data_IF_354938584826
#
_entry.id   IF_354938584826
#
_cell.length_a   1.000
_cell.length_b   1.000
_cell.length_c   1.000
_cell.angle_alpha   90.00
_cell.angle_beta   90.00
_cell.angle_gamma   90.00
#
_symmetry.space_group_name_H-M   'P 1'
#
loop_
_entity.id
_entity.type
_entity.pdbx_description
1 polymer ?
#
# COMPACT_ATOMS: atom_id res chain seq x y z
N UNK A 1 -0.91 -18.92 -10.21
CA UNK A 1 -1.15 -18.31 -9.42
C UNK A 1 -0.20 -17.33 -9.18
N UNK A 2 1.14 -17.21 -9.00
CA UNK A 2 2.17 -16.14 -9.61
C UNK A 2 2.56 -15.82 -10.60
N UNK A 3 1.73 -15.56 -11.67
CA UNK A 3 1.79 -14.83 -12.88
C UNK A 3 0.63 -13.59 -12.49
N UNK A 4 -0.89 -14.06 -11.73
CA UNK A 4 -1.33 -12.98 -11.39
C UNK A 4 -1.44 -12.00 -10.61
N UNK A 5 -0.15 -12.43 -9.28
CA UNK A 5 0.57 -11.59 -8.47
C UNK A 5 1.75 -10.59 -9.52
N UNK A 6 2.45 -10.91 -10.36
CA UNK A 6 2.97 -10.03 -11.19
C UNK A 6 2.42 -9.44 -11.90
N UNK A 7 1.21 -9.93 -12.62
CA UNK A 7 0.08 -8.54 -13.43
C UNK A 7 -0.28 -7.99 -12.49
N UNK A 8 -0.99 -8.05 -11.14
CA UNK A 8 -1.26 -7.37 -10.41
C UNK A 8 -0.67 -6.38 -9.65
N UNK A 9 1.29 -6.58 -9.62
CA UNK A 9 1.78 -6.04 -8.95
C UNK A 9 2.06 -4.92 -10.16
N UNK A 10 2.08 -5.24 -11.49
CA UNK A 10 2.27 -3.88 -12.59
C UNK A 10 1.72 -3.03 -12.44
N UNK A 11 -0.17 -3.52 -12.50
CA UNK A 11 -1.01 -2.85 -12.53
C UNK A 11 -1.28 -2.28 -11.32
N UNK A 12 -0.96 -2.19 -9.89
CA UNK A 12 -0.72 -1.65 -9.01
C UNK A 12 0.16 -0.40 -8.93
N UNK A 13 1.71 -0.59 -9.59
CA UNK A 13 2.38 0.22 -9.69
C UNK A 13 2.13 1.35 -10.95
N UNK A 14 1.40 1.10 -12.14
CA UNK A 14 0.83 1.86 -12.67
C UNK A 14 -0.42 2.49 -11.89
N UNK A 15 -1.04 2.54 -10.94
CA UNK A 15 -2.27 3.05 -10.34
C UNK A 15 -1.74 4.60 -9.66
N UNK A 16 -1.66 5.19 -9.90
CA UNK A 16 -1.10 6.59 -9.84
C UNK A 16 -1.85 7.02 -8.51
N UNK A 17 -3.38 6.57 -8.31
CA UNK A 17 -4.23 6.96 -7.30
C UNK A 17 -3.53 6.21 -6.06
N UNK A 18 -3.72 5.09 -6.24
CA UNK A 18 -2.78 4.20 -5.16
C UNK A 18 -1.81 4.14 -4.69
N UNK A 19 -0.64 4.48 -5.46
CA UNK A 19 0.83 4.83 -5.59
C UNK A 19 1.10 6.20 -4.74
N UNK A 20 -0.07 6.85 -5.19
CA UNK A 20 0.27 8.26 -4.55
C UNK A 20 -0.20 8.88 -2.87
N UNK A 21 -0.97 7.37 -2.96
CA UNK A 21 -1.64 7.62 -1.21
C UNK A 21 -0.49 7.04 0.16
N UNK A 22 0.03 6.17 -1.33
CA UNK A 22 1.50 5.15 -0.45
C UNK A 22 2.20 6.30 -0.07
N UNK A 23 2.43 7.10 -1.20
CA UNK A 23 3.56 8.44 -0.58
C UNK A 23 2.92 9.46 0.38
N UNK A 24 1.38 9.35 0.44
CA UNK A 24 1.09 10.21 1.57
C UNK A 24 1.25 9.57 2.82
N UNK A 25 0.77 8.15 2.75
CA UNK A 25 0.84 7.69 4.18
C UNK A 25 2.26 7.31 4.64
N UNK A 26 3.60 7.43 4.05
CA UNK A 26 5.31 7.43 4.21
C UNK A 26 5.47 8.87 4.32
N UNK A 27 5.13 9.63 3.73
CA UNK A 27 4.63 11.09 4.21
C UNK A 27 4.34 11.75 5.49
N UNK A 28 3.62 10.72 6.15
CA UNK A 28 3.31 10.50 7.87
C UNK A 28 1.73 11.29 7.29
N UNK A 29 1.11 11.27 6.50
CA UNK A 29 -0.21 12.01 6.28
C UNK A 29 -1.43 10.94 7.13
N UNK A 30 -1.11 9.54 7.19
CA UNK A 30 -1.52 8.18 8.16
C UNK A 30 -2.64 7.66 7.33
N UNK A 31 -2.87 7.77 6.00
CA UNK A 31 -4.14 7.37 5.09
C UNK A 31 -3.60 6.82 4.12
N UNK A 32 -4.07 5.78 3.37
CA UNK A 32 -4.01 5.21 2.25
C UNK A 32 -5.36 5.09 1.07
N UNK A 33 -5.10 4.93 0.35
CA UNK A 33 -6.33 4.42 -0.88
C UNK A 33 -6.65 2.92 -0.79
N UNK A 34 -7.79 2.37 -1.05
CA UNK A 34 -7.56 0.83 -1.10
C UNK A 34 -8.69 0.73 -2.08
N UNK A 35 -8.76 -0.82 -2.50
CA UNK A 35 -9.89 -1.68 -3.08
C UNK A 35 -10.80 -2.33 -2.45
N UNK A 36 -9.79 -2.93 -1.08
CA UNK A 36 -9.76 -3.72 -0.35
C UNK A 36 -11.04 -3.33 0.67
N UNK A 37 -12.06 -4.13 0.43
CA UNK A 37 -12.90 -3.99 1.93
C UNK A 37 -12.73 -4.46 3.19
N UNK A 38 -12.00 -5.58 3.55
CA UNK A 38 -11.37 -6.11 4.69
C UNK A 38 -10.74 -5.27 5.52
N UNK A 39 -10.20 -4.30 5.17
CA UNK A 39 -9.18 -3.20 5.57
C UNK A 39 -10.34 -2.54 6.44
N UNK A 40 -11.51 -2.49 6.08
CA UNK A 40 -12.39 -1.85 7.12
C UNK A 40 -12.84 0.22 6.81
N UNK A 41 -11.82 0.45 5.32
CA UNK A 41 -12.08 1.39 5.25
C UNK A 41 -13.15 1.70 4.96
N UNK A 42 -13.43 3.56 5.00
CA UNK A 42 -14.19 4.42 4.31
C UNK A 42 -14.57 4.71 3.06
N UNK A 43 -15.88 4.72 3.25
CA UNK A 43 -16.33 5.42 1.77
C UNK A 43 -16.37 7.02 1.35
N UNK A 44 -16.42 7.63 0.12
CA UNK A 44 -16.73 8.57 0.07
C UNK A 44 -18.39 8.81 0.46
N UNK A 45 -19.33 9.60 1.54
CA UNK A 45 -20.37 10.37 2.04
C UNK A 45 -21.36 10.30 0.12
N UNK A 46 -22.20 9.60 0.20
CA UNK A 46 -23.29 9.75 -0.93
C UNK A 46 -23.69 10.71 -0.97
N UNK A 47 -23.67 11.98 -0.31
CA UNK A 47 -24.12 13.60 -0.05
C UNK A 47 -23.80 14.84 0.65
N UNK A 48 -23.42 15.27 0.04
CA UNK A 48 -22.38 16.68 0.38
C UNK A 48 -23.80 17.56 0.20
N UNK A 49 -23.73 18.33 1.39
CA UNK A 49 -25.28 19.08 1.48
C UNK A 49 -25.11 20.75 0.76
N UNK A 50 -26.35 20.99 0.99
CA UNK A 50 -26.45 22.64 0.67
C UNK A 50 -25.69 23.72 1.74
N UNK A 51 -25.31 25.07 1.51
CA UNK A 51 -24.13 25.89 2.33
C UNK A 51 -25.34 26.04 3.48
N UNK A 52 -26.17 26.52 3.43
CA UNK A 52 -27.44 26.75 4.47
C UNK A 52 -27.05 25.50 5.56
N UNK A 53 -27.23 24.31 5.24
CA UNK A 53 -27.08 23.33 6.02
C UNK A 53 -26.23 22.56 6.50
N UNK A 54 -24.98 23.12 6.25
CA UNK A 54 -23.59 22.35 6.45
C UNK A 54 -22.90 21.83 7.65
N UNK A 55 -22.65 23.17 8.30
CA UNK A 55 -22.77 23.35 9.65
C UNK A 55 -23.52 21.94 10.09
N UNK A 56 -24.47 22.00 10.45
CA UNK A 56 -25.79 21.04 10.85
C UNK A 56 -25.25 19.29 10.76
N UNK A 57 -24.96 19.63 8.91
CA UNK A 57 -24.84 18.50 8.24
C UNK A 57 -23.47 17.68 9.17
N UNK A 58 -22.19 18.40 9.02
CA UNK A 58 -20.95 18.25 9.67
C UNK A 58 -20.87 17.73 11.12
N UNK A 59 -21.51 18.54 11.84
CA UNK A 59 -21.87 17.77 13.47
C UNK A 59 -22.90 16.83 13.73
N UNK A 60 -24.00 16.38 12.65
CA UNK A 60 -25.01 15.48 12.87
C UNK A 60 -24.69 13.97 13.15
N UNK A 61 -23.56 13.48 13.13
CA UNK A 61 -23.04 12.45 13.10
C UNK A 61 -22.93 11.36 11.50
N UNK A 62 -23.89 11.90 10.69
CA UNK A 62 -24.06 10.72 9.23
C UNK A 62 -22.36 10.99 9.09
N UNK A 63 -21.42 11.49 9.36
CA UNK A 63 -19.87 11.50 8.70
C UNK A 63 -19.44 10.82 10.12
N UNK A 64 -18.53 9.60 9.52
CA UNK A 64 -17.81 9.02 10.63
C UNK A 64 -16.42 9.68 10.44
N UNK A 65 -15.61 9.36 11.65
CA UNK A 65 -14.18 10.09 12.19
C UNK A 65 -13.32 10.03 11.04
N UNK A 66 -13.20 9.20 9.95
CA UNK A 66 -12.41 8.99 8.60
C UNK A 66 -12.74 10.11 7.56
N UNK A 67 -14.13 10.10 7.51
CA UNK A 67 -14.36 10.38 6.36
C UNK A 67 -14.16 12.34 6.25
N UNK A 68 -14.97 12.96 7.70
CA UNK A 68 -14.04 14.05 8.49
C UNK A 68 -12.60 14.25 8.05
N UNK A 69 -12.07 13.59 8.84
CA UNK A 69 -10.54 13.60 8.38
C UNK A 69 -10.21 13.68 7.18
N UNK A 70 -10.32 12.60 6.49
CA UNK A 70 -9.99 12.40 4.92
C UNK A 70 -10.48 13.78 4.18
N UNK A 71 -11.71 14.06 4.30
CA UNK A 71 -12.12 15.40 3.52
C UNK A 71 -11.35 16.51 4.17
N UNK A 72 -11.23 17.17 5.17
CA UNK A 72 -10.36 18.33 5.48
C UNK A 72 -9.02 18.36 5.05
N UNK A 73 -8.33 16.95 4.66
CA UNK A 73 -7.24 16.46 4.26
C UNK A 73 -6.89 17.17 2.79
N UNK A 74 -8.01 16.75 2.14
CA UNK A 74 -8.29 17.07 0.61
C UNK A 74 -8.35 18.49 0.59
N UNK A 75 -9.30 19.24 1.61
CA UNK A 75 -9.68 20.60 1.10
C UNK A 75 -8.46 21.27 2.34
N UNK A 76 -7.98 20.78 3.03
CA UNK A 76 -6.70 21.73 3.24
C UNK A 76 -7.49 22.88 4.44
N UNK A 77 -8.23 22.45 4.91
CA UNK A 77 -8.78 22.84 5.87
C UNK A 77 -8.81 22.74 7.69
N UNK A 78 -8.00 23.47 8.51
CA UNK A 78 -7.84 22.64 9.73
C UNK A 78 -9.01 22.56 10.76
N UNK A 79 -9.46 21.51 11.16
CA UNK A 79 -10.50 21.00 11.83
C UNK A 79 -11.08 22.17 12.95
N UNK A 80 -10.45 23.21 13.69
CA UNK A 80 -10.85 24.08 14.41
C UNK A 80 -11.87 25.22 13.47
N UNK A 81 -11.39 24.67 11.80
CA UNK A 81 -12.08 26.10 11.23
C UNK A 81 -13.13 26.19 9.97
N UNK A 82 -14.13 24.36 10.88
CA UNK A 82 -15.41 23.82 10.08
C UNK A 82 -16.30 24.88 10.39
N UNK A 83 -16.52 25.70 9.37
CA UNK A 83 -18.03 26.68 9.24
C UNK A 83 -18.19 26.82 7.76
N UNK A 84 -19.54 27.21 7.68
CA UNK A 84 -19.87 28.16 6.54
C UNK A 84 -18.91 28.49 5.59
N UNK A 85 -18.04 29.82 6.41
CA UNK A 85 -16.68 30.19 5.46
C UNK A 85 -16.01 29.17 4.35
N UNK A 86 -15.55 28.19 5.38
CA UNK A 86 -14.92 27.37 4.57
C UNK A 86 -15.78 26.12 4.07
N UNK A 87 -17.02 26.34 3.64
CA UNK A 87 -17.94 25.44 2.43
C UNK A 87 -17.50 25.20 1.43
N UNK A 88 -16.82 26.56 0.56
CA UNK A 88 -16.47 26.48 -0.78
C UNK A 88 -15.16 24.94 -0.76
N UNK A 89 -14.05 25.66 0.10
CA UNK A 89 -12.65 24.68 0.12
C UNK A 89 -13.09 23.20 0.60
N UNK A 90 -14.43 22.92 1.94
CA UNK A 90 -14.64 21.76 1.82
C UNK A 90 -15.84 20.63 1.35
N UNK A 91 -16.48 21.44 0.14
CA UNK A 91 -16.78 20.80 -1.24
C UNK A 91 -15.75 20.43 -1.85
N UNK A 92 -14.83 21.70 -2.03
CA UNK A 92 -13.48 20.93 -2.88
C UNK A 92 -12.80 19.68 -2.79
N UNK A 93 -12.66 19.86 -1.46
CA UNK A 93 -12.11 18.45 -0.95
C UNK A 93 -13.05 17.37 -1.16
N UNK A 94 -14.25 17.05 -0.59
CA UNK A 94 -15.23 16.46 -0.81
C UNK A 94 -15.01 15.83 -2.16
N UNK A 95 -15.38 16.56 -3.33
CA UNK A 95 -15.41 16.68 -4.42
C UNK A 95 -13.92 15.70 -5.30
N UNK A 96 -12.85 15.91 -4.87
CA UNK A 96 -11.85 15.56 -4.97
C UNK A 96 -11.47 14.13 -4.66
N UNK A 97 -12.41 13.69 -3.35
CA UNK A 97 -12.19 12.07 -2.91
C UNK A 97 -12.65 11.35 -4.31
N UNK A 98 -12.12 10.66 -4.85
CA UNK A 98 -12.64 9.44 -6.02
C UNK A 98 -13.20 8.68 -4.74
N UNK A 99 -14.60 8.37 -5.61
CA UNK A 99 -15.92 7.21 -5.06
C UNK A 99 -15.20 5.59 -5.49
N UNK A 100 -14.55 5.31 -6.24
CA UNK A 100 -14.21 3.98 -6.72
C UNK A 100 -12.69 3.68 -5.60
N UNK A 101 -12.92 4.49 -4.56
CA UNK A 101 -11.41 3.70 -3.29
C UNK A 101 -12.00 4.12 -2.12
N UNK A 102 -11.28 3.06 -1.31
CA UNK A 102 -11.75 3.22 0.33
C UNK A 102 -10.46 3.99 0.97
N UNK A 103 -10.50 5.00 1.99
CA UNK A 103 -9.49 5.58 2.53
C UNK A 103 -9.54 5.19 3.91
N UNK A 104 -8.73 4.23 4.31
CA UNK A 104 -8.13 3.28 5.39
C UNK A 104 -7.11 4.42 6.19
N UNK A 105 -7.75 4.69 7.40
CA UNK A 105 -6.58 5.27 8.40
C UNK A 105 -5.71 4.90 8.86
N UNK A 106 -4.69 4.39 8.48
CA UNK A 106 -3.90 2.96 8.85
C UNK A 106 -2.92 3.42 10.36
N UNK A 107 -2.99 4.40 10.99
CA UNK A 107 -2.30 4.93 11.60
C UNK A 107 -0.87 5.04 11.45
N UNK A 108 0.04 6.10 12.52
CA UNK A 108 1.33 7.22 12.21
C UNK A 108 2.49 6.48 12.26
N UNK A 109 2.25 5.31 12.42
CA UNK A 109 3.69 4.48 12.54
C UNK A 109 4.42 4.46 10.67
N UNK A 110 5.50 5.40 10.61
CA UNK A 110 6.17 5.80 9.63
C UNK A 110 7.07 4.69 9.10
N UNK A 111 6.90 3.63 9.23
CA UNK A 111 8.20 2.40 8.79
C UNK A 111 7.29 1.71 7.37
N UNK A 112 7.62 2.22 6.56
CA UNK A 112 7.62 1.56 5.39
C UNK A 112 6.10 0.88 4.90
N UNK A 113 5.87 2.01 3.83
CA UNK A 113 4.72 1.62 3.19
C UNK A 113 4.33 -0.12 2.41
N UNK A 114 5.44 -1.09 2.72
CA UNK A 114 6.02 -2.25 1.89
C UNK A 114 4.49 -3.18 1.66
N UNK A 115 4.30 -3.20 3.17
CA UNK A 115 3.49 -4.56 3.15
C UNK A 115 1.99 -3.79 3.05
N UNK A 116 1.72 -2.83 2.73
CA UNK A 116 0.53 -2.11 1.86
C UNK A 116 0.42 -2.01 0.89
N UNK A 117 1.82 -2.26 0.10
CA UNK A 117 1.94 -2.66 -1.23
C UNK A 117 1.86 -3.94 -1.93
N UNK A 118 2.52 -4.76 -1.40
CA UNK A 118 2.62 -6.05 -1.00
C UNK A 118 0.97 -6.90 -0.47
N UNK A 119 0.19 -5.88 0.17
CA UNK A 119 -0.96 -6.66 0.68
C UNK A 119 -1.72 -6.44 -0.39
N UNK A 120 -1.80 -5.17 -1.18
CA UNK A 120 -2.70 -4.91 -2.36
C UNK A 120 -2.48 -5.84 -3.53
N UNK A 121 -0.90 -5.97 -4.18
CA UNK A 121 -1.00 -7.01 -4.53
C UNK A 121 -1.09 -8.12 -5.08
N UNK A 122 -1.54 -8.90 -3.50
CA UNK A 122 -1.82 -10.15 -3.21
C UNK A 122 -3.13 -10.29 -3.22
N UNK A 123 -3.92 -9.34 -2.86
CA UNK A 123 -5.62 -8.66 -3.00
C UNK A 123 -6.06 -9.05 -4.14
N UNK A 124 -5.35 -7.94 -5.30
CA UNK A 124 -5.65 -7.64 -6.50
C UNK A 124 -5.37 -8.96 -7.03
N UNK A 125 -4.81 -10.00 -6.63
CA UNK A 125 -4.36 -11.57 -7.45
C UNK A 125 -5.45 -12.54 -6.85
N UNK A 126 -5.97 -12.29 -5.72
CA UNK A 126 -7.43 -13.03 -5.41
C UNK A 126 -6.74 -13.76 -4.39
N UNK A 127 -6.04 -13.28 -3.48
CA UNK A 127 -5.34 -13.44 -2.36
C UNK A 127 -5.28 -12.91 -0.98
N UNK A 128 -6.41 -13.14 -0.09
CA UNK A 128 -6.27 -11.92 1.17
C UNK A 128 -5.20 -12.31 2.51
N UNK A 129 -4.34 -11.82 2.53
CA UNK A 129 -3.78 -11.65 3.77
C UNK A 129 -4.30 -10.84 5.06
N UNK A 130 -5.47 -10.48 5.19
CA UNK A 130 -5.45 -9.28 5.74
C UNK A 130 -5.92 -10.19 7.46
N UNK A 131 -5.32 -9.66 8.10
CA UNK A 131 -5.81 -10.22 9.52
C UNK A 131 -6.32 -8.96 10.80
N UNK A 132 -7.43 -9.02 10.90
CA UNK A 132 -7.68 -8.11 11.71
C UNK A 132 -8.00 -6.40 11.25
N UNK A 133 -8.25 -6.44 10.27
CA UNK A 133 -8.40 -5.00 9.52
C UNK A 133 -7.01 -4.92 8.74
N UNK A 134 -5.79 -5.58 8.91
CA UNK A 134 -4.78 -4.86 8.48
C UNK A 134 -3.99 -5.90 7.68
N UNK A 135 -3.25 -5.49 6.83
CA UNK A 135 -1.88 -6.44 6.26
C UNK A 135 -0.48 -6.82 7.08
N UNK A 136 -0.50 -8.41 6.94
CA UNK A 136 0.61 -8.92 7.39
C UNK A 136 1.94 -7.72 7.41
N UNK A 137 2.66 -7.33 8.40
CA UNK A 137 3.75 -6.45 8.68
C UNK A 137 4.70 -7.03 8.15
N UNK A 138 6.02 -6.42 7.31
CA UNK A 138 7.26 -6.89 6.65
C UNK A 138 8.10 -8.11 7.92
N UNK A 139 7.50 -7.79 8.92
CA UNK A 139 7.72 -8.64 10.32
C UNK A 139 7.52 -10.09 9.97
N UNK A 140 6.12 -9.92 10.19
CA UNK A 140 5.42 -10.98 10.35
C UNK A 140 5.36 -12.07 8.90
N UNK A 141 5.64 -11.19 7.93
CA UNK A 141 6.03 -11.34 6.28
C UNK A 141 7.04 -12.75 6.52
N UNK A 142 8.23 -11.91 7.01
CA UNK A 142 9.93 -12.40 7.34
C UNK A 142 9.84 -13.80 8.03
N UNK A 143 8.84 -13.83 9.23
CA UNK A 143 8.54 -14.98 9.87
C UNK A 143 7.66 -16.05 9.44
N UNK A 144 6.90 -16.26 8.23
CA UNK A 144 6.58 -16.89 7.79
C UNK A 144 5.15 -16.91 8.96
N UNK A 145 4.46 -15.96 9.63
CA UNK A 145 3.17 -16.00 9.89
C UNK A 145 1.90 -16.17 9.74
N UNK A 146 1.54 -15.83 8.60
CA UNK A 146 0.73 -16.46 7.74
C UNK A 146 0.24 -18.31 7.48
N UNK A 147 -0.82 -18.66 7.48
CA UNK A 147 -0.77 -19.69 6.57
C UNK A 147 -1.31 -20.12 5.27
N UNK A 148 -1.08 -18.61 4.50
CA UNK A 148 -1.56 -18.53 3.15
C UNK A 148 -0.01 -17.72 2.91
N UNK A 149 0.72 -18.22 3.24
CA UNK A 149 2.69 -17.97 3.05
C UNK A 149 3.24 -19.26 3.03
N UNK A 150 4.36 -19.87 2.63
CA UNK A 150 5.25 -20.65 2.72
C UNK A 150 6.86 -20.11 2.42
N UNK A 151 7.54 -20.18 3.33
CA UNK A 151 8.68 -19.90 3.32
C UNK A 151 9.69 -20.83 1.95
N UNK A 152 10.18 -20.50 0.77
CA UNK A 152 10.66 -21.59 0.07
C UNK A 152 12.97 -21.44 -0.27
N UNK A 153 12.97 -22.29 -0.90
CA UNK A 153 13.87 -22.40 -0.54
C UNK A 153 14.48 -21.59 -1.65
N UNK A 154 15.50 -20.83 -1.90
CA UNK A 154 16.31 -19.61 -3.10
C UNK A 154 16.62 -20.31 -4.34
N UNK A 155 16.63 -21.56 -4.16
CA UNK A 155 16.73 -22.60 -5.51
C UNK A 155 15.63 -22.21 -6.49
N UNK A 156 14.29 -22.27 -5.64
CA UNK A 156 12.93 -22.35 -5.94
C UNK A 156 12.42 -21.15 -6.74
N UNK A 157 13.10 -20.19 -6.00
CA UNK A 157 12.37 -18.74 -6.06
C UNK A 157 11.96 -18.46 -7.60
N UNK A 158 10.88 -18.04 -7.78
CA UNK A 158 9.74 -17.49 -8.58
C UNK A 158 9.51 -16.32 -9.00
N UNK A 159 9.20 -15.55 -10.10
CA UNK A 159 8.37 -14.28 -10.29
C UNK A 159 7.24 -14.63 -9.27
N UNK A 160 6.55 -13.51 -9.27
CA UNK A 160 5.27 -13.68 -8.14
C UNK A 160 5.45 -13.53 -6.98
N UNK A 161 6.72 -14.52 -6.14
CA UNK A 161 7.14 -14.61 -4.59
C UNK A 161 7.58 -13.05 -4.29
N UNK A 162 7.33 -13.53 -2.75
CA UNK A 162 7.86 -12.07 -2.09
C UNK A 162 9.29 -11.95 -1.60
N UNK A 163 9.80 -10.93 -1.74
CA UNK A 163 11.57 -11.21 -1.06
C UNK A 163 11.39 -10.07 0.04
N UNK A 164 11.51 -10.47 1.23
CA UNK A 164 11.60 -10.07 2.41
C UNK A 164 12.96 -9.78 3.17
N UNK A 165 13.39 -8.87 3.13
CA UNK A 165 14.53 -8.05 3.47
C UNK A 165 15.02 -7.64 5.21
N UNK A 166 15.77 -8.53 5.50
CA UNK A 166 15.49 -8.53 6.98
C UNK A 166 14.81 -8.54 8.04
N UNK A 167 13.59 -8.37 7.56
CA UNK A 167 12.58 -8.60 8.59
C UNK A 167 11.59 -7.19 8.42
N UNK A 168 12.47 -5.97 8.12
CA UNK A 168 11.95 -4.55 7.61
C UNK A 168 11.67 -4.24 6.56
N UNK A 169 11.48 -4.88 5.39
CA UNK A 169 11.06 -4.53 4.26
C UNK A 169 10.59 -5.62 3.16
N UNK A 170 9.78 -5.34 2.86
CA UNK A 170 8.51 -6.63 1.76
C UNK A 170 8.65 -6.02 0.30
N UNK A 171 8.79 -7.10 -0.66
CA UNK A 171 8.57 -6.87 -2.17
C UNK A 171 7.95 -7.67 -2.71
N UNK A 172 7.14 -7.73 -3.70
CA UNK A 172 7.06 -8.76 -5.15
C UNK A 172 8.29 -8.99 -5.99
N UNK A 173 8.73 -10.26 -6.20
CA UNK A 173 9.73 -10.35 -7.17
C UNK A 173 9.13 -10.25 -8.47
N UNK A 174 9.52 -9.31 -9.26
CA UNK A 174 8.80 -9.76 -10.75
C UNK A 174 9.55 -10.21 -11.84
N UNK A 175 10.53 -10.80 -11.69
CA UNK A 175 11.66 -11.36 -12.48
C UNK A 175 12.82 -11.41 -11.61
N UNK A 176 13.31 -13.05 -12.22
CA UNK A 176 14.17 -14.09 -11.71
C UNK A 176 15.53 -14.45 -12.73
N UNK A 177 16.38 -13.83 -12.63
CA UNK A 177 18.17 -14.68 -13.15
C UNK A 177 18.63 -15.53 -13.04
N UNK A 178 18.85 -16.46 -13.47
CA UNK A 178 19.66 -17.55 -13.14
C UNK A 178 20.69 -18.27 -14.07
N UNK A 179 21.68 -18.37 -13.62
CA UNK A 179 22.64 -19.21 -14.83
C UNK A 179 23.45 -18.22 -15.33
N UNK A 180 23.46 -17.18 -15.38
CA UNK A 180 24.48 -16.25 -15.91
C UNK A 180 26.02 -16.24 -15.72
N UNK A 181 26.61 -16.60 -16.87
CA UNK A 181 28.14 -16.93 -16.89
C UNK A 181 29.20 -16.40 -15.79
N UNK A 182 28.96 -14.90 -15.71
CA UNK A 182 29.83 -13.60 -14.91
C UNK A 182 28.88 -12.75 -13.85
N UNK A 183 27.51 -13.69 -13.63
CA UNK A 183 27.00 -12.50 -12.70
C UNK A 183 26.13 -13.51 -11.92
N UNK A 184 26.44 -13.17 -10.60
CA UNK A 184 25.76 -14.20 -9.39
C UNK A 184 23.89 -14.09 -9.98
N UNK A 185 23.36 -15.33 -9.59
CA UNK A 185 21.49 -15.01 -9.60
C UNK A 185 21.21 -14.35 -8.61
N UNK A 186 21.11 -13.78 -9.49
CA UNK A 186 19.64 -12.75 -9.22
C UNK A 186 17.93 -11.75 -9.10
N UNK A 187 17.61 -11.19 -8.85
CA UNK A 187 15.75 -11.01 -8.69
C UNK A 187 15.73 -9.08 -9.31
N UNK A 188 14.76 -9.38 -9.53
CA UNK A 188 14.08 -7.61 -9.87
C UNK A 188 12.73 -7.80 -9.39
N UNK A 189 12.63 -6.40 -8.36
CA UNK A 189 11.45 -6.58 -7.63
C UNK A 189 10.67 -4.99 -7.14
N UNK A 190 9.62 -5.19 -7.23
CA UNK A 190 8.91 -3.85 -7.15
C UNK A 190 8.13 -3.56 -5.63
N UNK A 191 7.82 -2.89 -4.91
CA UNK A 191 7.62 -2.49 -2.89
C UNK A 191 7.28 -1.23 -3.44
N UNK A 192 7.09 -0.62 -2.26
CA UNK A 192 6.66 0.78 -1.83
C UNK A 192 7.57 1.37 -0.12
N UNK A 193 8.01 2.43 -0.47
CA UNK A 193 8.54 2.89 0.88
C UNK A 193 10.30 2.09 1.11
N UNK A 194 10.54 2.15 0.36
CA UNK A 194 12.35 1.35 0.30
C UNK A 194 12.69 2.79 0.29
N UNK A 195 13.22 3.67 1.03
CA UNK A 195 13.88 5.04 0.82
C UNK A 195 12.77 5.96 0.74
N UNK A 196 13.25 7.00 -0.12
CA UNK A 196 12.42 8.27 -0.34
C UNK A 196 11.73 8.72 -1.89
N UNK A 197 12.00 7.26 -2.55
CA UNK A 197 11.69 7.72 -3.92
C UNK A 197 11.21 6.18 -4.23
N UNK A 198 11.13 5.06 -3.93
CA UNK A 198 10.42 4.17 -4.08
C UNK A 198 8.99 3.62 -3.72
N UNK A 199 8.13 4.03 -5.24
CA UNK A 199 6.81 2.97 -5.04
C UNK A 199 6.40 3.14 -6.45
N UNK A 200 6.41 1.28 -6.67
CA UNK A 200 6.25 0.94 -7.53
C UNK A 200 7.14 0.75 -8.77
N UNK A 201 8.54 1.40 -8.92
CA UNK A 201 9.11 1.03 -9.28
C UNK A 201 10.29 -0.52 -9.37
N UNK A 202 10.31 -0.63 -10.71
CA UNK A 202 11.12 -1.93 -10.42
C UNK A 202 12.45 -1.29 -10.42
N UNK A 203 13.00 -2.58 -9.41
CA UNK A 203 14.34 -2.31 -9.11
C UNK A 203 14.62 -4.00 -9.32
N UNK A 204 16.30 -3.92 -9.41
CA UNK A 204 16.87 -4.96 -10.35
C UNK A 204 18.34 -5.01 -9.34
N UNK A 205 19.01 -6.19 -9.62
CA UNK A 205 20.47 -6.16 -8.98
C UNK A 205 21.26 -4.81 -9.70
N UNK A 206 21.95 -4.27 -8.96
CA UNK A 206 22.45 -2.77 -9.74
C UNK A 206 24.09 -3.10 -9.38
N UNK A 207 25.43 -2.46 -9.87
CA UNK A 207 26.24 -2.28 -9.65
C UNK A 207 26.85 -1.81 -8.16
N UNK A 208 26.24 -1.03 -7.64
CA UNK A 208 26.21 -0.03 -6.43
C UNK A 208 25.36 -0.08 -4.98
N UNK A 209 24.82 -1.65 -4.90
CA UNK A 209 24.69 -1.42 -3.16
C UNK A 209 23.49 -2.02 -2.88
N UNK A 210 21.99 -2.22 -4.00
CA UNK A 210 21.56 -2.17 -3.22
C UNK A 210 20.75 -3.72 -3.58
N UNK A 211 21.78 -4.72 -3.05
CA UNK A 211 21.67 -6.09 -3.65
C UNK A 211 19.84 -6.75 -3.50
N UNK A 212 20.00 -7.50 -4.52
CA UNK A 212 18.94 -8.24 -4.72
C UNK A 212 19.52 -9.45 -5.61
N UNK A 213 20.84 -9.85 -4.92
CA UNK A 213 21.31 -11.11 -5.03
C UNK A 213 20.75 -11.88 -4.69
N UNK A 214 20.32 -13.40 -4.80
CA UNK A 214 19.36 -14.56 -4.79
C UNK A 214 20.15 -15.15 -3.14
N UNK A 215 21.47 -15.36 -3.24
CA UNK A 215 21.78 -15.90 -2.33
C UNK A 215 22.16 -15.22 -0.87
N UNK A 216 21.57 -13.60 -1.11
CA UNK A 216 21.93 -12.94 -0.05
C UNK A 216 21.39 -13.51 1.81
N UNK A 217 22.15 -13.07 2.33
CA UNK A 217 21.36 -14.24 3.88
C UNK A 217 20.54 -13.33 4.76
N UNK A 218 20.62 -12.01 4.39
CA UNK A 218 19.76 -11.12 4.88
C UNK A 218 18.50 -10.91 3.91
N UNK A 219 17.99 -11.74 2.65
CA UNK A 219 17.14 -11.97 2.20
C UNK A 219 15.98 -13.32 2.30
N UNK A 220 14.60 -13.60 2.52
CA UNK A 220 14.05 -14.50 2.69
C UNK A 220 13.07 -14.29 1.70
N UNK A 221 13.08 -15.83 0.48
CA UNK A 221 11.53 -15.83 -0.09
C UNK A 221 10.37 -16.63 0.27
N UNK A 222 9.36 -15.94 0.11
CA UNK A 222 8.16 -16.37 0.88
C UNK A 222 7.37 -16.82 -0.50
N UNK A 223 6.25 -17.64 -0.77
CA UNK A 223 5.76 -17.65 -1.84
C UNK A 223 4.05 -18.07 -1.29
N UNK A 224 3.38 -17.47 -1.68
CA UNK A 224 1.27 -17.02 -1.51
C UNK A 224 0.88 -18.60 -2.01
N UNK A 225 -0.20 -19.09 -1.13
CA UNK A 225 -0.60 -20.18 -1.10
C UNK A 225 -2.25 -20.00 -1.55
#
# INVERSE_FOLDING_TARGET
MNSKIVESTEKLAKDNIIINSYKDFYSGKGYFLTKNLLLGGSKKPFFFPIKSSFEKWWSSGELNIVQKKYILLLSGVNEYNVNKNAYDSIKKGYDKWNSNYLVVIYGGNKGWACNLFVGEALFFAGINTVVSGKYLSAKQIWNGESSRMKLIDKKNLLAGDIAAFGGTHVEIVTKVHRGQLFFDDDFCSRGAGRGTTDFGTEKCEGMFGDTREIENSNIRFLRAQ
#
